data_IF_412920729395
#
_entry.id   IF_412920729395
#
_cell.length_a   1.000
_cell.length_b   1.000
_cell.length_c   1.000
_cell.angle_alpha   90.00
_cell.angle_beta   90.00
_cell.angle_gamma   90.00
#
_symmetry.space_group_name_H-M   'P 1'
#
loop_
_entity.id
_entity.type
_entity.pdbx_description
1 polymer ?
#
# COMPACT_ATOMS: atom_id res chain seq x y z
N UNK A 1 35.11 11.62 -20.31
CA UNK A 1 34.25 12.01 -20.91
C UNK A 1 32.81 12.09 -21.28
N UNK A 2 32.06 12.35 -20.41
CA UNK A 2 30.39 11.85 -20.57
C UNK A 2 29.87 12.08 -21.44
N UNK A 3 30.21 11.58 -23.21
CA UNK A 3 29.72 12.59 -24.15
C UNK A 3 27.65 12.85 -23.92
N UNK A 4 27.35 14.07 -24.06
CA UNK A 4 26.03 14.79 -24.42
C UNK A 4 25.19 13.84 -25.32
N UNK A 5 25.67 12.71 -25.39
CA UNK A 5 24.68 11.68 -26.46
C UNK A 5 23.55 11.14 -25.61
N UNK A 6 24.15 10.63 -24.28
CA UNK A 6 22.71 10.22 -23.30
C UNK A 6 21.28 10.59 -23.56
N UNK A 7 21.26 11.90 -23.57
CA UNK A 7 20.09 12.79 -23.48
C UNK A 7 19.12 12.31 -24.07
N UNK A 8 20.00 12.81 -25.67
CA UNK A 8 19.02 13.12 -27.04
C UNK A 8 18.38 11.10 -26.91
N UNK A 9 18.87 10.19 -26.67
CA UNK A 9 18.16 9.34 -26.83
C UNK A 9 16.87 9.04 -25.77
N UNK A 10 17.27 9.07 -24.58
CA UNK A 10 16.03 9.69 -23.44
C UNK A 10 15.12 10.25 -24.02
N UNK A 11 15.46 11.50 -24.54
CA UNK A 11 14.41 12.73 -24.93
C UNK A 11 13.58 11.71 -26.36
N UNK A 12 13.94 11.26 -27.26
CA UNK A 12 13.76 10.54 -28.35
C UNK A 12 12.22 9.77 -27.73
N UNK A 13 12.90 9.24 -27.04
CA UNK A 13 12.39 7.44 -26.54
C UNK A 13 10.89 8.05 -25.56
N UNK A 14 11.24 9.48 -24.69
CA UNK A 14 10.41 10.04 -23.74
C UNK A 14 9.08 10.67 -24.87
N UNK A 15 9.63 11.03 -25.92
CA UNK A 15 8.34 12.00 -27.08
C UNK A 15 7.91 10.73 -27.56
N UNK A 16 8.43 9.69 -28.29
CA UNK A 16 7.43 8.89 -28.72
C UNK A 16 6.76 8.47 -27.76
N UNK A 17 6.90 7.97 -26.58
CA UNK A 17 6.09 7.67 -25.43
C UNK A 17 5.09 8.20 -25.29
N UNK A 18 4.86 9.66 -24.92
CA UNK A 18 4.12 10.63 -24.95
C UNK A 18 2.98 11.02 -25.99
N UNK A 19 3.70 10.51 -27.20
CA UNK A 19 3.01 11.02 -28.49
C UNK A 19 1.70 9.59 -28.30
N UNK A 20 1.77 8.32 -27.85
CA UNK A 20 1.32 6.93 -27.91
C UNK A 20 0.46 7.18 -26.66
N UNK A 21 0.84 7.54 -25.85
CA UNK A 21 0.48 6.95 -24.50
C UNK A 21 -0.19 8.23 -23.33
N UNK A 22 0.00 9.39 -24.03
CA UNK A 22 -0.34 10.72 -23.32
C UNK A 22 0.32 11.28 -21.65
N UNK A 23 1.23 9.78 -21.44
CA UNK A 23 1.71 10.33 -20.04
C UNK A 23 3.42 10.04 -19.96
N UNK A 24 4.10 10.37 -19.29
CA UNK A 24 5.86 9.21 -19.11
C UNK A 24 5.39 8.61 -18.34
N UNK A 25 6.37 7.07 -18.70
CA UNK A 25 6.08 5.87 -17.91
C UNK A 25 6.66 6.94 -16.54
N UNK A 26 6.47 6.01 -15.51
CA UNK A 26 6.54 6.66 -14.52
C UNK A 26 6.26 5.14 -13.08
N UNK A 27 7.26 4.74 -12.48
CA UNK A 27 7.30 3.84 -11.64
C UNK A 27 6.10 4.38 -10.47
N UNK A 28 5.48 3.20 -9.92
CA UNK A 28 4.43 3.90 -8.76
C UNK A 28 4.84 4.47 -7.75
N UNK A 29 4.06 5.63 -6.99
CA UNK A 29 4.32 6.24 -5.77
C UNK A 29 3.22 5.96 -5.14
N UNK A 30 3.43 6.63 -3.71
CA UNK A 30 1.99 6.24 -2.72
C UNK A 30 2.01 8.46 -2.78
N UNK A 31 0.69 8.73 -3.04
CA UNK A 31 0.65 10.36 -2.32
C UNK A 31 -0.44 10.84 -1.91
N UNK A 32 -0.71 9.75 -0.59
CA UNK A 32 -1.41 9.89 0.53
C UNK A 32 -1.44 8.55 1.47
N UNK A 33 -1.57 8.83 2.63
CA UNK A 33 -1.98 7.24 3.58
C UNK A 33 -2.98 6.94 3.25
N UNK A 34 -2.94 5.69 3.69
CA UNK A 34 -4.42 5.33 3.71
C UNK A 34 -4.71 4.91 5.28
N UNK A 35 -6.03 4.55 6.01
CA UNK A 35 -6.13 4.71 6.94
C UNK A 35 -7.13 3.63 7.68
N UNK A 36 -6.75 2.99 8.58
CA UNK A 36 -7.88 1.96 9.20
C UNK A 36 -8.83 2.63 10.15
N UNK A 37 -9.98 2.31 9.93
CA UNK A 37 -11.28 2.52 10.53
C UNK A 37 -11.83 1.60 11.32
N UNK A 38 -12.69 2.14 12.49
CA UNK A 38 -13.44 1.11 13.30
C UNK A 38 -12.81 0.80 15.11
N UNK A 39 -13.12 0.19 15.79
CA UNK A 39 -12.46 -0.18 17.11
C UNK A 39 -11.64 -1.54 16.90
N UNK A 40 -10.64 -1.45 17.46
CA UNK A 40 -9.64 -2.34 17.30
C UNK A 40 -9.98 -2.98 19.10
N UNK A 41 -10.77 -3.64 18.86
CA UNK A 41 -11.52 -4.50 19.79
C UNK A 41 -11.77 -6.23 19.56
N UNK A 42 -11.64 -7.35 20.19
CA UNK A 42 -12.53 -8.40 19.95
C UNK A 42 -13.36 -8.01 19.75
N UNK A 43 -14.00 -9.00 18.63
CA UNK A 43 -15.65 -8.90 18.32
C UNK A 43 -15.93 -8.35 17.37
N UNK A 44 -15.11 -6.96 16.98
CA UNK A 44 -15.57 -5.84 16.06
C UNK A 44 -14.86 -5.96 14.88
N UNK A 45 -15.25 -5.43 13.32
CA UNK A 45 -14.74 -5.31 12.34
C UNK A 45 -13.92 -4.32 11.79
N UNK A 46 -12.67 -4.43 11.39
CA UNK A 46 -11.99 -2.98 11.38
C UNK A 46 -12.03 -2.89 9.69
N UNK A 47 -12.04 -1.54 9.26
CA UNK A 47 -11.81 -1.69 7.44
C UNK A 47 -10.56 -1.25 7.00
N UNK A 48 -10.20 -1.25 6.09
CA UNK A 48 -9.04 0.04 5.41
C UNK A 48 -9.23 0.54 4.48
N UNK A 49 -9.29 2.31 4.01
CA UNK A 49 -9.37 2.80 2.89
C UNK A 49 -7.84 2.82 2.10
N UNK A 50 -7.99 2.53 1.69
CA UNK A 50 -7.08 2.61 0.61
C UNK A 50 -5.86 3.92 0.04
N UNK A 51 -4.92 3.95 0.30
CA UNK A 51 -3.46 5.41 -0.21
C UNK A 51 -4.49 5.39 -1.33
N UNK A 52 -3.80 6.50 -1.42
CA UNK A 52 -4.13 7.51 -3.12
C UNK A 52 -2.29 7.07 -3.73
N UNK A 53 -2.34 6.62 -4.98
CA UNK A 53 -1.47 6.61 -5.51
C UNK A 53 -0.85 6.98 -6.82
N UNK A 54 0.06 7.25 -7.77
CA UNK A 54 0.03 7.83 -9.05
C UNK A 54 1.11 6.72 -9.78
N UNK A 55 1.11 6.40 -10.72
CA UNK A 55 2.22 5.51 -11.52
C UNK A 55 1.82 5.37 -13.04
N UNK A 56 2.28 5.51 -14.15
CA UNK A 56 2.17 5.05 -15.72
C UNK A 56 3.18 3.97 -16.02
N UNK A 57 2.52 2.65 -16.73
CA UNK A 57 1.82 2.13 -16.62
C UNK A 57 0.79 2.53 -15.07
N UNK A 58 -0.62 2.28 -15.33
CA UNK A 58 -1.63 1.89 -14.17
C UNK A 58 -1.04 0.46 -13.52
N UNK A 59 -0.58 0.97 -12.20
CA UNK A 59 0.17 0.01 -11.53
C UNK A 59 -0.94 -1.10 -10.73
N UNK A 60 -0.36 -2.59 -10.89
CA UNK A 60 -0.98 -3.56 -10.08
C UNK A 60 -1.36 -3.49 -8.72
N UNK A 61 -2.00 -3.02 -8.01
CA UNK A 61 -2.58 -3.13 -6.53
C UNK A 61 -2.68 -4.06 -6.02
N UNK A 62 -1.98 -4.52 -4.81
CA UNK A 62 -2.41 -5.90 -3.79
C UNK A 62 -2.16 -4.71 -2.15
N UNK A 63 -3.33 -5.54 -1.57
CA UNK A 63 -2.92 -5.04 -0.37
C UNK A 63 -3.66 -6.24 1.02
N UNK A 64 -2.51 -6.45 2.03
CA UNK A 64 -2.85 -7.45 3.06
C UNK A 64 -2.56 -6.75 4.21
N UNK A 65 -3.36 -7.56 5.22
CA UNK A 65 -3.79 -7.44 6.71
C UNK A 65 -2.34 -7.65 7.50
N UNK A 66 -2.05 -7.07 8.38
CA UNK A 66 -0.60 -7.42 8.95
C UNK A 66 -1.18 -8.26 10.82
N UNK A 67 -0.74 -8.97 11.38
CA UNK A 67 -0.78 -9.02 12.32
C UNK A 67 0.56 -8.91 13.18
N UNK A 68 0.61 -8.54 14.06
CA UNK A 68 2.32 -7.98 14.08
C UNK A 68 3.48 -7.83 13.38
N UNK A 69 3.36 -7.21 12.44
CA UNK A 69 3.95 -7.13 10.90
C UNK A 69 3.94 -8.15 10.14
N UNK A 70 3.30 -9.90 10.69
CA UNK A 70 3.20 -10.62 10.04
C UNK A 70 1.84 -10.45 8.74
N UNK A 71 1.85 -11.29 7.41
CA UNK A 71 1.17 -11.02 6.51
C UNK A 71 0.50 -12.20 7.03
N UNK A 72 -1.31 -11.61 6.51
CA UNK A 72 -2.16 -12.55 7.17
C UNK A 72 -3.28 -12.29 5.74
N UNK A 73 -4.34 -12.07 6.07
CA UNK A 73 -5.59 -12.02 4.73
C UNK A 73 -5.57 -10.91 3.86
N UNK A 74 -5.85 -10.96 2.40
CA UNK A 74 -5.77 -10.19 1.66
C UNK A 74 -7.22 -8.62 2.24
N UNK A 75 -6.67 -7.71 2.49
CA UNK A 75 -7.82 -6.61 2.50
C UNK A 75 -8.55 -6.52 1.17
N UNK A 76 -10.29 -6.43 1.64
CA UNK A 76 -11.27 -6.59 0.66
C UNK A 76 -12.44 -5.89 1.51
N UNK A 77 -13.75 -5.56 0.83
CA UNK A 77 -14.67 -4.64 1.38
C UNK A 77 -15.09 -5.20 2.79
N UNK A 78 -14.94 -6.49 2.58
CA UNK A 78 -15.93 -7.42 3.98
C UNK A 78 -14.59 -7.02 5.42
N UNK A 79 -13.83 -6.12 5.48
CA UNK A 79 -12.71 -5.98 6.31
C UNK A 79 -11.79 -7.22 7.34
N UNK A 80 -11.58 -7.09 8.06
CA UNK A 80 -10.82 -7.80 9.07
C UNK A 80 -11.74 -7.91 10.54
N UNK A 81 -11.83 -9.01 10.78
CA UNK A 81 -12.46 -9.69 11.86
C UNK A 81 -11.48 -9.72 12.90
N UNK A 82 -12.02 -8.75 14.05
CA UNK A 82 -11.13 -9.52 15.42
C UNK A 82 -11.19 -10.01 16.10
N UNK A 83 -10.24 -11.99 16.06
CA UNK A 83 -11.08 -12.82 17.16
C UNK A 83 -10.03 -12.37 18.07
N UNK A 84 -10.04 -13.56 19.40
CA UNK A 84 -9.16 -13.67 20.35
C UNK A 84 -8.31 -13.80 19.96
N UNK A 85 -7.74 -14.48 18.90
CA UNK A 85 -6.01 -14.24 18.31
C UNK A 85 -5.44 -13.28 17.83
N UNK A 86 -6.13 -12.38 18.20
CA UNK A 86 -5.51 -10.54 17.77
C UNK A 86 -5.28 -9.94 19.30
N UNK A 87 -6.02 -10.40 20.33
CA UNK A 87 -5.40 -10.09 21.76
C UNK A 87 -3.91 -9.82 21.69
N UNK A 88 -3.40 -8.45 22.25
CA UNK A 88 -2.35 -8.06 22.11
C UNK A 88 -1.69 -7.82 20.84
N UNK A 89 -1.75 -8.30 19.49
CA UNK A 89 -1.55 -8.29 18.95
C UNK A 89 -1.71 -6.52 17.85
N UNK A 90 -0.41 -5.92 17.57
CA UNK A 90 -0.52 -4.57 16.52
C UNK A 90 -0.85 -5.16 14.98
N UNK A 91 -2.35 -4.57 14.70
CA UNK A 91 -3.13 -4.45 13.30
C UNK A 91 -2.30 -3.45 12.26
N UNK A 92 -2.01 -4.30 11.10
CA UNK A 92 -1.36 -3.20 10.43
C UNK A 92 -2.14 -3.56 8.79
N UNK A 93 -1.50 -3.05 7.83
CA UNK A 93 -1.75 -3.14 6.50
C UNK A 93 -0.33 -2.67 5.44
N UNK A 94 -0.67 -3.64 4.63
CA UNK A 94 0.99 -3.63 4.08
C UNK A 94 0.18 -3.43 2.36
N UNK A 95 0.64 -2.39 1.75
CA UNK A 95 -0.12 -2.07 0.27
C UNK A 95 1.22 -2.08 -0.23
N UNK A 96 1.04 -2.78 -1.72
CA UNK A 96 2.08 -3.05 -3.01
C UNK A 96 1.48 -2.60 -4.09
N UNK A 97 2.29 -1.54 -4.88
CA UNK A 97 2.02 -1.33 -6.38
C UNK A 97 3.15 -1.93 -7.17
N UNK A 98 2.61 -2.07 -8.30
CA UNK A 98 4.17 -2.27 -8.88
C UNK A 98 3.45 -2.08 -10.75
N UNK A 99 4.47 -2.25 -11.59
CA UNK A 99 4.19 -1.64 -12.81
C UNK A 99 5.41 -1.78 -13.51
N UNK A 100 5.65 -1.81 -14.77
CA UNK A 100 6.76 -1.88 -15.77
C UNK A 100 7.79 -1.50 -15.22
N UNK A 101 7.89 -0.02 -14.64
CA UNK A 101 8.90 1.13 -14.34
C UNK A 101 9.53 0.78 -12.67
N UNK A 102 8.44 -0.06 -12.27
CA UNK A 102 9.23 -0.34 -10.61
C UNK A 102 7.74 -1.04 -9.56
N UNK A 103 8.08 -0.50 -8.54
CA UNK A 103 7.20 -0.92 -7.44
C UNK A 103 7.34 0.01 -6.26
N UNK A 104 6.38 0.43 -5.60
CA UNK A 104 6.34 0.84 -4.30
C UNK A 104 5.40 -0.12 -3.13
N UNK A 105 6.15 0.03 -2.11
CA UNK A 105 5.06 -0.63 -0.90
C UNK A 105 5.33 0.23 0.03
N UNK A 106 4.54 0.04 0.64
CA UNK A 106 4.01 0.86 2.00
C UNK A 106 3.34 0.22 3.42
N UNK A 107 3.92 0.10 4.48
CA UNK A 107 3.47 -0.43 5.72
C UNK A 107 3.02 0.56 6.40
N UNK A 108 1.85 0.25 6.91
CA UNK A 108 1.03 1.42 7.95
C UNK A 108 0.91 0.06 9.23
N UNK A 109 1.21 0.71 10.34
CA UNK A 109 0.91 0.40 11.81
C UNK A 109 -0.19 0.54 12.74
N UNK A 110 -1.43 0.24 13.25
CA UNK A 110 -2.20 1.02 14.10
C UNK A 110 -2.00 1.13 15.16
N UNK A 111 -1.96 2.28 15.85
CA UNK A 111 -1.53 3.03 17.03
C UNK A 111 -1.32 2.86 18.04
N UNK A 112 -1.72 1.27 18.45
CA UNK A 112 -2.29 0.34 19.48
C UNK A 112 -1.92 -0.79 19.20
N UNK A 113 -1.70 -1.83 20.16
CA UNK A 113 -2.44 -2.96 20.07
C UNK A 113 -3.48 -2.99 20.88
N UNK A 114 -4.42 -4.35 20.60
CA UNK A 114 -5.79 -4.62 20.81
C UNK A 114 -5.43 -4.94 22.31
N UNK A 115 -6.32 -4.26 23.16
CA UNK A 115 -6.63 -4.38 24.29
C UNK A 115 -7.09 -6.46 24.69
N UNK A 116 -6.08 -6.47 25.74
CA UNK A 116 -7.11 -7.81 26.42
C UNK A 116 -8.21 -7.25 26.88
N UNK A 117 -9.71 -7.95 26.85
CA UNK A 117 -10.48 -7.65 26.79
C UNK A 117 -10.67 -7.96 28.64
N UNK A 118 -9.81 -9.05 29.22
CA UNK A 118 -9.59 -9.70 30.64
C UNK A 118 -8.85 -9.10 31.49
N UNK A 119 -7.76 -7.74 31.01
CA UNK A 119 -6.85 -7.43 31.61
C UNK A 119 -7.87 -6.11 32.56
N UNK A 120 -7.96 -7.03 33.97
CA UNK A 120 -8.05 -5.97 35.23
C UNK A 120 -7.55 -4.81 34.92
N UNK A 121 -9.04 -3.33 35.05
CA UNK A 121 -8.11 -2.06 35.34
C UNK A 121 -7.93 -2.23 36.97
#
# INVERSE_FOLDING_TARGET
MRTKHDHKRNYANVMGYLGEHGELPAAPTFTSEGVITGTLKVGQTIHYTASTYKGHPDPDYTAVWLTDGEPGEPVDEAGLYLDTEHIGAVIGVRERLRNSQGRAVYEYHALAPIPDPDAEV
#
